data_IF_027963717877
#
_entry.id   IF_027963717877
#
_cell.length_a   1.000
_cell.length_b   1.000
_cell.length_c   1.000
_cell.angle_alpha   90.00
_cell.angle_beta   90.00
_cell.angle_gamma   90.00
#
_symmetry.space_group_name_H-M   'P 1'
#
loop_
_entity.id
_entity.type
_entity.pdbx_description
1 polymer ?
#
# COMPACT_ATOMS: atom_id res chain seq x y z
N UNK A 1 10.41 -21.86 11.70
CA UNK A 1 8.98 -21.22 10.97
C UNK A 1 9.43 -20.28 10.15
N UNK A 2 10.12 -20.37 8.70
CA UNK A 2 10.16 -20.10 7.90
C UNK A 2 9.23 -18.81 7.16
N UNK A 3 9.47 -17.68 7.51
CA UNK A 3 8.55 -16.71 6.84
C UNK A 3 9.04 -16.13 5.79
N UNK A 4 9.09 -16.58 4.89
CA UNK A 4 9.59 -16.46 3.50
C UNK A 4 10.66 -15.62 3.49
N UNK A 5 11.24 -15.14 2.13
CA UNK A 5 12.44 -14.51 1.76
C UNK A 5 12.06 -13.23 2.55
N UNK A 6 12.72 -12.14 2.97
CA UNK A 6 12.32 -10.70 2.98
C UNK A 6 12.26 -10.04 1.62
N UNK A 7 12.68 -10.49 0.52
CA UNK A 7 12.51 -9.71 -0.56
C UNK A 7 10.98 -9.93 -1.53
N UNK A 8 10.77 -8.55 -1.77
CA UNK A 8 9.68 -8.47 -2.79
C UNK A 8 10.12 -9.53 -4.03
N UNK A 9 9.11 -10.54 -4.70
CA UNK A 9 9.23 -11.40 -5.93
C UNK A 9 9.10 -10.34 -6.72
N UNK A 10 8.93 -9.08 -7.11
CA UNK A 10 8.76 -8.24 -8.24
C UNK A 10 9.67 -7.56 -8.66
N UNK A 11 10.41 -6.86 -7.33
CA UNK A 11 11.10 -5.42 -7.17
C UNK A 11 12.57 -6.05 -7.36
N UNK A 12 13.64 -6.34 -7.91
CA UNK A 12 14.49 -6.49 -7.63
C UNK A 12 16.03 -6.37 -6.29
N UNK A 13 16.46 -7.18 -5.74
CA UNK A 13 17.03 -6.77 -4.37
C UNK A 13 16.48 -5.56 -4.00
N UNK A 14 15.10 -5.53 -3.64
CA UNK A 14 13.97 -4.40 -2.51
C UNK A 14 13.84 -5.51 -1.53
N UNK A 15 14.11 -5.17 -0.17
CA UNK A 15 13.62 -5.40 0.64
C UNK A 15 12.00 -5.09 0.93
N UNK A 16 10.68 -5.96 0.79
CA UNK A 16 9.71 -5.45 1.35
C UNK A 16 9.13 -5.79 2.05
N UNK A 17 8.98 -4.36 2.65
CA UNK A 17 8.81 -3.32 4.03
C UNK A 17 7.16 -2.78 4.01
N UNK A 18 6.80 -2.46 4.70
CA UNK A 18 5.43 -2.08 4.73
C UNK A 18 5.19 -0.79 3.61
N UNK A 19 5.99 0.22 3.77
CA UNK A 19 5.85 1.34 2.55
C UNK A 19 6.07 0.89 0.96
N UNK A 20 6.87 0.08 1.27
CA UNK A 20 7.10 -0.78 0.09
C UNK A 20 6.30 -1.32 -1.06
N UNK A 21 5.27 -2.42 0.25
CA UNK A 21 3.64 -2.56 -0.10
C UNK A 21 3.19 -2.24 -0.73
N UNK A 22 2.76 -0.88 0.28
CA UNK A 22 1.53 -0.27 0.45
C UNK A 22 1.63 1.45 -0.43
N UNK A 23 2.80 1.75 -0.76
CA UNK A 23 3.23 3.10 -1.39
C UNK A 23 4.48 3.07 -2.27
N UNK A 24 5.51 2.21 -2.26
CA UNK A 24 6.52 2.58 -3.53
C UNK A 24 6.90 1.92 -4.25
N UNK A 25 6.14 0.53 -4.14
CA UNK A 25 5.89 -0.20 -5.31
C UNK A 25 5.40 -0.45 -6.44
N UNK A 26 5.96 -0.28 -7.95
CA UNK A 26 5.26 -0.04 -9.30
C UNK A 26 3.89 -0.08 -9.10
N UNK A 27 3.42 -1.01 -8.93
CA UNK A 27 2.02 -1.06 -9.05
C UNK A 27 1.37 -0.61 -7.76
N UNK A 28 1.33 0.00 -6.71
CA UNK A 28 0.83 0.73 -5.77
C UNK A 28 1.17 2.31 -5.83
N UNK A 29 2.14 2.28 -6.67
CA UNK A 29 2.53 4.10 -7.39
C UNK A 29 1.71 4.12 -8.23
N UNK A 30 1.17 3.06 -9.07
CA UNK A 30 0.65 3.41 -10.00
C UNK A 30 -1.31 3.36 -9.52
N UNK A 31 -1.79 3.01 -8.51
CA UNK A 31 -3.04 3.09 -8.04
C UNK A 31 -2.86 4.87 -7.25
N UNK A 32 -1.93 5.23 -6.67
CA UNK A 32 -1.93 6.11 -5.54
C UNK A 32 -1.45 7.36 -7.15
N UNK A 33 -0.93 7.23 -8.34
CA UNK A 33 -0.98 8.30 -9.18
C UNK A 33 -2.51 8.79 -9.72
N UNK A 34 -3.09 7.72 -9.64
CA UNK A 34 -4.27 7.79 -10.11
C UNK A 34 -5.69 8.70 -9.44
N UNK A 35 -5.41 8.22 -7.75
CA UNK A 35 -5.99 8.64 -6.90
C UNK A 35 -5.77 10.06 -6.11
N UNK A 36 -4.46 10.57 -6.21
CA UNK A 36 -4.18 11.63 -5.74
C UNK A 36 -3.71 12.46 -6.56
N UNK A 37 -4.00 14.18 -6.02
CA UNK A 37 -3.27 14.99 -6.42
C UNK A 37 -2.24 15.23 -6.93
N UNK A 38 -1.86 16.13 -8.20
CA UNK A 38 -0.29 15.95 -8.69
C UNK A 38 0.63 16.64 -7.84
N UNK A 39 -0.20 17.70 -6.81
CA UNK A 39 0.43 18.43 -5.99
C UNK A 39 0.97 17.95 -4.73
N UNK A 40 0.26 16.90 -4.27
CA UNK A 40 0.21 16.07 -3.16
C UNK A 40 1.39 14.96 -3.34
N UNK A 41 1.69 14.10 -4.25
CA UNK A 41 2.33 12.77 -4.89
C UNK A 41 3.65 13.19 -4.31
N UNK A 42 4.45 14.32 -3.94
CA UNK A 42 5.83 14.31 -3.60
C UNK A 42 5.69 14.37 -2.34
N UNK A 43 4.88 15.03 -1.52
CA UNK A 43 4.47 15.03 -0.16
C UNK A 43 4.28 13.31 0.18
N UNK A 44 3.23 12.41 -0.55
CA UNK A 44 2.87 11.61 -0.16
C UNK A 44 3.93 10.49 -0.11
N UNK A 45 4.64 10.49 -1.30
CA UNK A 45 5.94 9.63 -1.74
C UNK A 45 6.86 9.20 -0.64
N UNK A 46 7.26 11.03 -0.02
CA UNK A 46 8.79 11.22 0.85
C UNK A 46 8.81 11.16 2.10
N UNK A 47 6.97 10.92 2.59
CA UNK A 47 6.62 10.92 4.15
C UNK A 47 6.98 9.61 4.60
N UNK A 48 7.26 9.77 6.16
CA UNK A 48 7.80 8.61 6.65
C UNK A 48 6.56 7.98 6.93
N UNK A 49 6.85 6.56 7.41
CA UNK A 49 5.61 6.05 7.71
C UNK A 49 5.00 6.22 8.88
N UNK A 50 5.71 7.07 10.15
CA UNK A 50 4.82 7.41 11.45
C UNK A 50 4.00 8.83 11.21
N UNK A 51 4.28 9.75 10.32
CA UNK A 51 3.92 10.39 9.04
C UNK A 51 2.81 10.40 8.42
N UNK A 52 2.93 9.52 7.92
CA UNK A 52 1.71 9.10 6.38
C UNK A 52 0.73 8.56 6.74
N UNK A 53 0.63 7.37 8.10
CA UNK A 53 -1.07 7.42 8.36
C UNK A 53 -1.38 8.95 8.48
N UNK A 54 -0.85 9.49 9.95
CA UNK A 54 -1.19 10.80 10.09
C UNK A 54 -1.76 12.17 8.88
N UNK A 55 -0.68 12.32 8.29
CA UNK A 55 -1.10 12.97 7.10
C UNK A 55 -2.20 12.32 5.99
N UNK A 56 -2.70 10.95 5.75
CA UNK A 56 -3.70 10.74 5.25
C UNK A 56 -4.92 10.47 6.10
N UNK A 57 -4.97 10.36 7.19
CA UNK A 57 -6.41 10.47 7.91
C UNK A 57 -6.52 11.80 7.89
N UNK A 58 -5.86 13.10 7.95
CA UNK A 58 -6.18 14.44 8.36
C UNK A 58 -5.83 15.13 7.16
N UNK A 59 -5.52 15.16 5.94
CA UNK A 59 -5.41 16.25 4.96
C UNK A 59 -6.03 15.04 3.42
N UNK A 60 -6.94 16.16 2.92
CA UNK A 60 -7.91 15.88 1.46
C UNK A 60 -6.45 15.65 0.53
N UNK A 61 -6.02 14.70 0.12
CA UNK A 61 -4.74 14.58 -1.06
C UNK A 61 -5.18 13.83 -2.27
N UNK A 62 -6.67 13.57 -2.35
CA UNK A 62 -7.33 13.02 -3.18
C UNK A 62 -7.50 14.10 -4.30
N UNK A 63 -7.99 13.35 -5.60
CA UNK A 63 -8.16 13.99 -6.68
C UNK A 63 -9.82 15.10 -6.42
N UNK A 64 -10.49 14.10 -5.71
CA UNK A 64 -12.19 14.43 -5.58
C UNK A 64 -12.02 15.05 -4.48
N UNK A 65 -11.98 16.31 -4.31
CA UNK A 65 -12.62 17.20 -2.84
C UNK A 65 -14.04 16.31 -2.32
N UNK A 66 -14.71 15.95 -3.49
CA UNK A 66 -16.33 15.74 -2.59
C UNK A 66 -16.28 14.05 -1.95
N UNK A 67 -15.32 12.91 -1.76
CA UNK A 67 -14.97 12.03 -1.37
C UNK A 67 -14.18 12.05 -0.50
N UNK A 68 -14.65 11.58 1.08
CA UNK A 68 -13.87 11.34 1.98
C UNK A 68 -12.44 10.59 1.84
N UNK A 69 -11.11 11.37 1.38
CA UNK A 69 -10.09 10.72 1.31
C UNK A 69 -9.34 9.86 2.51
N UNK A 70 -9.59 9.80 3.51
CA UNK A 70 -8.94 9.02 4.36
C UNK A 70 -9.74 7.81 4.42
N UNK A 71 -11.17 7.09 3.79
CA UNK A 71 -11.98 6.42 3.71
C UNK A 71 -11.02 5.60 2.28
N UNK A 72 -10.80 6.77 1.40
CA UNK A 72 -10.58 6.14 0.01
C UNK A 72 -8.84 5.45 0.21
N UNK A 73 -7.76 6.46 1.02
CA UNK A 73 -6.97 6.04 1.45
C UNK A 73 -6.77 4.59 2.04
N UNK A 74 -7.49 3.94 3.47
CA UNK A 74 -7.61 3.37 3.99
C UNK A 74 -8.39 1.95 3.19
N UNK A 75 -9.13 1.94 2.24
CA UNK A 75 -9.86 0.85 1.19
C UNK A 75 -8.28 0.73 0.38
N UNK A 76 -7.53 1.26 -0.52
CA UNK A 76 -6.86 1.34 -1.04
C UNK A 76 -5.61 0.90 -0.51
N UNK A 77 -5.02 0.95 0.91
CA UNK A 77 -4.40 0.29 1.62
C UNK A 77 -4.65 -1.34 1.35
N UNK A 78 -5.86 -1.53 2.01
CA UNK A 78 -6.80 -2.98 2.10
C UNK A 78 -6.81 -3.68 1.25
N UNK A 79 -6.88 -3.51 -0.22
CA UNK A 79 -6.78 -3.83 -1.55
C UNK A 79 -5.28 -4.29 -2.10
N UNK A 80 -4.31 -3.10 -2.11
CA UNK A 80 -2.74 -3.15 -2.15
C UNK A 80 -2.59 -4.47 -1.17
N UNK A 81 -2.79 -4.46 -0.04
CA UNK A 81 -2.25 -5.70 1.26
C UNK A 81 -3.21 -6.92 0.54
N UNK A 82 -4.13 -6.95 0.25
CA UNK A 82 -4.39 -8.08 -0.16
C UNK A 82 -4.09 -8.66 -1.86
N UNK A 83 -3.64 -8.22 -2.70
CA UNK A 83 -3.25 -8.00 -3.62
C UNK A 83 -1.99 -8.98 -3.60
N UNK A 84 -1.16 -7.97 -2.97
CA UNK A 84 -0.23 -8.52 -2.72
C UNK A 84 0.32 -10.31 -2.13
N UNK A 85 -0.56 -10.23 -0.81
CA UNK A 85 -1.20 -11.40 0.11
C UNK A 85 -1.45 -12.44 -1.24
N UNK A 86 -2.27 -12.16 -2.47
CA UNK A 86 -2.75 -13.58 -3.39
C UNK A 86 -1.53 -13.43 -4.39
N UNK A 87 -1.03 -12.56 -4.53
CA UNK A 87 0.25 -12.80 -5.56
C UNK A 87 1.24 -14.19 -4.95
N UNK A 88 1.90 -13.58 -3.58
CA UNK A 88 2.30 -14.84 -2.84
C UNK A 88 1.66 -15.72 -2.44
N UNK A 89 0.70 -16.08 -2.03
CA UNK A 89 0.43 -17.13 -1.11
C UNK A 89 -1.30 -17.43 -1.80
N UNK A 90 -1.98 -17.26 -3.08
CA UNK A 90 -3.28 -17.49 -3.44
C UNK A 90 -3.19 -18.72 -3.77
N UNK A 91 -2.01 -19.55 -4.35
CA UNK A 91 -2.42 -20.58 -4.76
C UNK A 91 -2.56 -21.84 -4.15
N UNK A 92 -1.76 -21.08 -2.76
CA UNK A 92 -1.58 -22.76 -1.17
C UNK A 92 -2.49 -22.28 -0.50
N UNK A 93 -3.43 -21.05 0.05
CA UNK A 93 -4.17 -20.51 0.94
C UNK A 93 -4.65 -21.71 1.36
N UNK A 94 -4.16 -22.57 2.21
CA UNK A 94 -5.79 -22.97 3.36
C UNK A 94 -5.65 -21.94 4.40
N UNK A 95 -6.74 -21.95 4.35
CA UNK A 95 -7.52 -21.44 6.26
C UNK A 95 -6.93 -21.86 7.28
N UNK A 96 -6.73 -21.26 8.51
CA UNK A 96 -5.79 -22.18 9.39
C UNK A 96 -7.36 -22.96 9.95
N UNK A 97 -7.36 -23.87 10.48
CA UNK A 97 -8.03 -24.83 10.85
C UNK A 97 -8.52 -24.26 12.50
N UNK A 98 -7.72 -23.30 13.08
CA UNK A 98 -8.07 -22.99 14.14
C UNK A 98 -7.36 -21.43 14.26
N UNK A 99 -8.16 -20.49 14.91
CA UNK A 99 -8.10 -18.96 15.07
C UNK A 99 -6.97 -18.77 16.17
#
# INVERSE_FOLDING_TARGET
MHIGEPWCCHCVDVVENTMHVLSDRPLAKSVWCNLLNNEARELFFTTAIDDWITLDLHQQLGRDSNINWASVWAASCYFLWIWRNRDVHGGSRLRPFQP
#
